data_IF_444532475966
#
_entry.id   IF_444532475966
#
_cell.length_a   1.000
_cell.length_b   1.000
_cell.length_c   1.000
_cell.angle_alpha   90.00
_cell.angle_beta   90.00
_cell.angle_gamma   90.00
#
_symmetry.space_group_name_H-M   'P 1'
#
loop_
_entity.id
_entity.type
_entity.pdbx_description
1 polymer ?
#
# COMPACT_ATOMS: atom_id res chain seq x y z
N UNK A 1 44.08 23.66 7.81
CA UNK A 1 42.75 23.01 6.46
C UNK A 1 41.62 22.90 7.52
N UNK A 2 40.86 23.80 8.08
CA UNK A 2 39.65 23.39 8.29
C UNK A 2 39.11 22.77 7.37
N UNK A 3 38.24 21.91 7.58
CA UNK A 3 37.59 20.95 7.08
C UNK A 3 36.01 21.43 6.84
N UNK A 4 35.46 22.57 6.40
CA UNK A 4 33.72 23.03 6.06
C UNK A 4 33.31 22.32 6.13
N UNK A 5 32.23 22.25 7.37
CA UNK A 5 30.90 21.80 7.37
C UNK A 5 30.22 22.75 7.24
N UNK A 6 29.24 22.50 5.40
CA UNK A 6 28.79 23.37 5.07
C UNK A 6 27.23 22.14 4.78
N UNK A 7 26.22 22.24 5.95
CA UNK A 7 25.25 21.61 6.08
C UNK A 7 24.25 22.32 4.77
N UNK A 8 24.01 21.18 4.33
CA UNK A 8 22.82 21.36 2.76
C UNK A 8 21.74 22.08 3.11
N UNK A 9 21.60 23.61 3.17
CA UNK A 9 20.82 24.27 3.36
C UNK A 9 19.38 23.47 3.66
N UNK A 10 19.03 22.71 2.47
CA UNK A 10 17.97 21.96 2.02
C UNK A 10 17.33 21.15 3.17
N UNK A 11 18.45 20.26 3.71
CA UNK A 11 18.50 19.37 4.70
C UNK A 11 18.24 19.74 6.39
N UNK A 12 18.26 21.27 6.25
CA UNK A 12 17.89 21.99 7.88
C UNK A 12 16.33 22.29 7.63
N UNK A 13 15.89 22.84 6.52
CA UNK A 13 14.14 22.74 6.27
C UNK A 13 12.96 21.96 7.10
N UNK A 14 13.51 20.63 6.39
CA UNK A 14 12.70 19.38 6.99
C UNK A 14 12.97 19.49 8.75
N UNK A 15 14.23 18.90 8.40
CA UNK A 15 14.54 18.95 10.35
C UNK A 15 13.84 20.14 11.30
N UNK A 16 14.18 21.14 10.76
CA UNK A 16 13.35 22.27 11.54
C UNK A 16 11.92 22.28 11.59
N UNK A 17 10.91 22.31 10.11
CA UNK A 17 9.59 21.82 10.47
C UNK A 17 8.80 20.38 11.21
N UNK A 18 10.01 19.65 11.23
CA UNK A 18 10.21 18.37 12.01
C UNK A 18 10.20 18.74 13.41
N UNK A 19 11.14 18.98 13.99
CA UNK A 19 11.71 19.80 15.67
C UNK A 19 9.98 20.50 15.86
N UNK A 20 9.45 21.23 15.41
CA UNK A 20 8.33 22.16 15.61
C UNK A 20 7.46 21.37 15.52
N UNK A 21 6.79 20.25 14.71
CA UNK A 21 6.25 19.40 14.90
C UNK A 21 5.93 18.83 16.31
N UNK A 22 6.91 18.49 17.08
CA UNK A 22 7.05 17.46 18.14
C UNK A 22 6.90 18.24 19.14
N UNK A 23 7.35 19.61 18.97
CA UNK A 23 6.95 20.39 20.34
C UNK A 23 5.42 21.01 20.01
N UNK A 24 5.09 21.46 19.23
CA UNK A 24 3.33 20.90 18.95
C UNK A 24 2.35 19.77 19.43
N UNK A 25 3.44 18.90 19.14
CA UNK A 25 2.84 17.27 19.85
C UNK A 25 2.95 17.29 21.11
N UNK A 26 3.90 17.68 21.62
CA UNK A 26 3.98 17.45 22.79
C UNK A 26 3.02 18.23 23.59
N UNK A 27 3.18 19.78 23.09
CA UNK A 27 2.28 20.71 24.34
C UNK A 27 0.64 20.75 23.50
N UNK A 28 0.13 19.34 22.91
CA UNK A 28 -0.77 19.08 22.54
C UNK A 28 -1.01 17.55 23.86
N UNK A 29 -0.47 17.38 24.42
CA UNK A 29 -0.27 16.62 25.14
C UNK A 29 -0.43 15.28 24.60
N UNK A 30 0.50 14.86 23.33
CA UNK A 30 1.14 13.64 22.92
C UNK A 30 2.45 13.02 23.43
N UNK A 31 2.56 11.82 23.23
CA UNK A 31 3.55 10.97 23.97
C UNK A 31 4.97 10.53 23.00
N UNK A 32 5.90 10.39 23.71
CA UNK A 32 6.45 9.56 22.31
C UNK A 32 7.34 8.16 23.11
N UNK A 33 7.40 7.17 22.26
CA UNK A 33 7.48 6.02 23.01
C UNK A 33 9.20 5.98 23.43
N UNK A 34 9.03 5.20 24.30
CA UNK A 34 10.67 5.16 25.25
C UNK A 34 11.73 4.29 24.61
N UNK A 35 11.68 3.48 23.87
CA UNK A 35 12.56 2.67 23.25
C UNK A 35 12.90 2.14 21.75
N UNK A 36 11.93 2.58 20.89
CA UNK A 36 11.92 3.18 19.73
C UNK A 36 12.76 4.61 19.65
N UNK A 37 13.63 4.68 19.69
CA UNK A 37 14.00 6.21 19.20
C UNK A 37 13.54 6.71 17.77
N UNK A 38 12.91 7.38 17.47
CA UNK A 38 12.55 8.27 16.41
C UNK A 38 13.78 8.53 16.01
N UNK A 39 14.33 8.01 14.92
CA UNK A 39 15.00 8.17 13.65
C UNK A 39 15.27 9.59 13.83
N UNK A 40 16.54 10.21 12.98
CA UNK A 40 16.96 11.31 12.85
C UNK A 40 15.74 12.10 11.90
N UNK A 41 15.06 11.32 11.64
CA UNK A 41 13.79 12.14 10.53
C UNK A 41 12.37 11.09 9.91
N UNK A 42 12.26 10.08 11.26
CA UNK A 42 10.74 9.38 11.71
C UNK A 42 10.47 9.07 13.04
N UNK A 43 9.74 10.00 13.84
CA UNK A 43 9.07 10.23 14.44
C UNK A 43 7.32 9.78 14.83
N UNK A 44 7.58 9.36 16.21
CA UNK A 44 6.24 8.47 16.87
C UNK A 44 5.82 9.20 17.72
N UNK A 45 4.03 9.53 17.55
CA UNK A 45 3.73 10.06 18.39
C UNK A 45 2.43 9.69 18.81
N UNK A 46 1.88 9.36 20.64
CA UNK A 46 0.56 8.76 20.50
C UNK A 46 -0.26 9.17 22.02
N UNK A 47 -1.22 9.68 21.51
CA UNK A 47 -2.13 10.08 22.78
C UNK A 47 -3.10 8.61 23.19
N UNK A 48 -3.11 8.43 24.02
CA UNK A 48 -4.49 7.41 24.59
C UNK A 48 -5.79 7.94 24.59
N UNK A 49 -6.83 7.47 23.93
CA UNK A 49 -7.95 7.96 23.54
C UNK A 49 -9.24 6.99 25.08
N UNK A 50 -8.97 5.61 25.17
CA UNK A 50 -9.58 5.11 25.41
C UNK A 50 -9.01 3.72 26.76
N UNK A 51 -9.11 2.84 26.59
CA UNK A 51 -8.39 2.16 27.40
C UNK A 51 -7.68 1.16 26.75
N UNK A 52 -8.80 0.81 25.82
CA UNK A 52 -7.51 0.03 24.59
C UNK A 52 -7.49 0.78 23.16
N UNK A 53 -7.22 2.35 22.68
CA UNK A 53 -7.13 2.79 21.71
C UNK A 53 -6.62 3.66 22.05
N UNK A 54 -5.65 4.60 20.71
CA UNK A 54 -5.03 5.84 20.93
C UNK A 54 -4.95 6.60 19.69
N UNK A 55 -4.90 7.50 20.03
CA UNK A 55 -4.35 8.45 18.47
C UNK A 55 -3.14 8.41 18.10
N UNK A 56 -2.62 7.96 16.95
CA UNK A 56 -1.23 8.30 16.53
C UNK A 56 -1.16 9.47 15.73
N UNK A 57 -0.04 9.86 15.75
CA UNK A 57 0.24 10.98 14.87
C UNK A 57 2.37 10.20 14.64
N UNK A 58 2.86 9.96 13.27
CA UNK A 58 3.86 9.81 12.94
C UNK A 58 4.64 10.55 11.90
N UNK A 59 5.56 11.25 12.23
CA UNK A 59 6.02 12.24 11.33
C UNK A 59 7.77 11.66 10.79
N UNK A 60 7.31 11.92 9.53
CA UNK A 60 8.35 11.36 8.67
C UNK A 60 8.65 12.99 7.70
N UNK A 61 10.04 13.34 8.06
CA UNK A 61 10.60 14.28 7.54
C UNK A 61 11.61 13.89 6.09
N UNK A 62 11.47 14.80 4.76
CA UNK A 62 12.14 15.29 4.07
C UNK A 62 12.99 16.14 3.52
N UNK A 63 13.75 16.20 2.71
CA UNK A 63 14.54 17.68 2.36
C UNK A 63 13.39 18.92 2.06
N UNK A 64 12.58 18.55 1.42
CA UNK A 64 11.59 19.56 1.75
C UNK A 64 10.73 19.88 2.04
N UNK A 65 10.18 18.98 2.80
CA UNK A 65 8.52 18.74 3.23
C UNK A 65 8.81 17.71 4.33
N UNK A 66 7.47 17.36 5.09
CA UNK A 66 7.31 16.49 6.12
C UNK A 66 6.11 15.77 5.97
N UNK A 67 6.11 14.71 5.36
CA UNK A 67 5.01 13.32 6.17
C UNK A 67 4.46 12.93 7.16
N UNK A 68 3.10 13.37 7.58
CA UNK A 68 2.67 12.98 8.90
C UNK A 68 0.97 12.16 8.04
N UNK A 69 2.02 10.76 8.84
CA UNK A 69 0.52 9.87 8.92
C UNK A 69 0.02 9.64 10.30
N UNK A 70 -1.78 10.17 10.54
CA UNK A 70 -1.90 10.40 11.42
C UNK A 70 -3.64 9.06 11.69
N UNK A 71 -3.65 8.50 12.83
CA UNK A 71 -5.21 8.03 12.91
C UNK A 71 -5.51 7.26 14.59
N UNK A 72 -6.38 6.68 14.27
CA UNK A 72 -6.43 5.33 15.37
C UNK A 72 -5.99 3.98 15.23
N UNK A 73 -5.09 3.59 16.11
CA UNK A 73 -4.96 2.18 16.40
C UNK A 73 -5.28 1.51 17.93
N UNK A 74 -5.73 0.10 17.39
CA UNK A 74 -6.08 -0.14 18.75
C UNK A 74 -4.71 -0.82 19.68
N UNK A 75 -4.90 -0.40 21.04
CA UNK A 75 -3.53 -1.07 21.68
C UNK A 75 -2.97 -2.37 21.79
N UNK A 76 -4.13 -3.03 21.64
CA UNK A 76 -3.98 -4.88 21.43
C UNK A 76 -3.53 -4.88 20.00
N UNK A 77 -2.83 -4.33 19.15
CA UNK A 77 -1.61 -4.15 18.15
C UNK A 77 -0.22 -5.14 18.79
N UNK A 78 0.00 -4.90 19.61
CA UNK A 78 1.34 -5.10 20.28
C UNK A 78 1.96 -6.40 19.85
N UNK A 79 3.33 -6.26 19.51
CA UNK A 79 4.05 -7.35 18.67
C UNK A 79 3.88 -8.05 19.67
N UNK A 80 3.99 -8.30 20.77
CA UNK A 80 3.53 -9.32 21.91
C UNK A 80 2.58 -9.28 23.07
N UNK A 81 1.90 -10.59 22.26
CA UNK A 81 0.38 -10.76 23.01
C UNK A 81 0.45 -10.48 24.38
N UNK A 82 -0.08 -9.96 25.11
CA UNK A 82 -0.08 -9.43 26.23
C UNK A 82 0.79 -8.51 27.16
N UNK A 83 1.31 -8.19 26.03
CA UNK A 83 2.45 -6.59 26.66
C UNK A 83 1.47 -5.53 26.22
N UNK A 84 0.77 -5.07 27.49
CA UNK A 84 -0.01 -4.15 26.93
C UNK A 84 0.85 -2.58 27.05
N UNK A 85 2.55 -2.72 26.99
CA UNK A 85 3.41 -1.18 27.75
C UNK A 85 4.04 -1.36 26.07
N UNK A 86 3.90 -2.25 25.01
CA UNK A 86 4.49 -2.39 23.96
C UNK A 86 3.96 -0.59 22.91
N UNK A 87 3.12 -0.32 23.15
CA UNK A 87 2.71 1.04 22.38
C UNK A 87 3.85 2.41 23.52
N UNK A 88 3.95 2.45 24.51
CA UNK A 88 4.47 3.01 25.02
C UNK A 88 6.04 2.77 25.21
N UNK A 89 6.40 1.54 24.60
CA UNK A 89 7.94 1.38 24.67
C UNK A 89 8.21 1.56 22.98
N UNK A 90 7.40 1.25 21.95
CA UNK A 90 7.73 1.14 20.92
C UNK A 90 7.36 2.22 19.66
N UNK A 91 5.68 2.41 20.46
CA UNK A 91 5.08 3.58 19.38
C UNK A 91 4.32 2.51 18.34
N UNK A 92 3.41 3.10 17.26
CA UNK A 92 3.22 1.87 15.90
C UNK A 92 3.91 2.65 15.23
N UNK A 93 3.91 1.85 14.50
CA UNK A 93 4.31 2.04 12.89
C UNK A 93 3.24 2.24 11.73
N UNK A 94 3.00 3.04 10.96
CA UNK A 94 2.18 3.67 9.91
C UNK A 94 1.47 2.66 9.74
N UNK A 95 2.27 1.57 9.52
CA UNK A 95 1.64 0.13 9.10
C UNK A 95 0.26 -0.53 9.65
N UNK A 96 0.58 -0.15 10.99
CA UNK A 96 -0.24 -0.97 12.25
C UNK A 96 -1.52 0.29 12.38
N UNK A 97 -1.71 1.25 12.17
CA UNK A 97 -2.94 2.04 12.16
C UNK A 97 -3.76 1.54 11.89
N UNK A 98 -5.00 1.22 12.25
CA UNK A 98 -5.96 0.65 12.10
C UNK A 98 -7.09 1.44 10.86
N UNK A 99 -7.46 3.19 11.49
CA UNK A 99 -7.46 4.00 10.43
C UNK A 99 -7.09 5.03 10.28
N UNK A 100 -6.07 4.93 8.92
CA UNK A 100 -5.00 6.50 8.87
C UNK A 100 -5.46 7.29 7.80
N UNK A 101 -4.85 7.96 8.04
CA UNK A 101 -4.84 9.09 6.57
C UNK A 101 -3.82 9.50 6.72
N UNK A 102 -3.47 10.34 5.68
CA UNK A 102 -1.75 10.68 5.28
C UNK A 102 -1.82 12.48 4.76
N UNK A 103 -1.08 12.99 5.23
CA UNK A 103 -1.07 14.56 4.27
C UNK A 103 0.98 14.91 4.12
N UNK A 104 0.97 15.95 3.10
CA UNK A 104 1.97 16.05 2.98
C UNK A 104 2.19 17.74 3.69
N UNK A 105 3.48 18.40 3.89
CA UNK A 105 3.23 19.38 4.38
C UNK A 105 4.46 20.59 4.14
N UNK A 106 4.57 21.11 3.02
CA UNK A 106 5.29 21.92 2.33
C UNK A 106 5.60 23.08 2.95
N UNK A 107 4.28 23.92 3.55
CA UNK A 107 4.28 25.48 3.57
C UNK A 107 3.12 25.79 4.99
N UNK A 108 2.86 26.93 5.43
CA UNK A 108 1.73 27.18 6.39
C UNK A 108 0.46 26.62 5.55
N UNK A 109 0.21 27.31 4.22
CA UNK A 109 -1.16 26.77 3.75
C UNK A 109 -1.50 24.83 3.95
N UNK A 110 -0.27 24.43 4.06
CA UNK A 110 -0.88 22.76 4.19
C UNK A 110 -1.05 22.40 5.80
N UNK A 111 -0.29 23.53 6.39
CA UNK A 111 0.38 22.92 7.42
C UNK A 111 -1.26 23.72 8.52
N UNK A 112 -2.15 24.55 8.15
CA UNK A 112 -3.50 24.68 8.40
C UNK A 112 -4.52 23.42 8.09
N UNK A 113 -4.35 23.34 6.59
CA UNK A 113 -5.08 22.74 6.45
C UNK A 113 -5.14 21.06 6.82
N UNK A 114 -3.70 20.20 6.97
CA UNK A 114 -3.62 19.33 7.81
C UNK A 114 -3.78 19.54 9.13
N UNK A 115 -3.68 20.36 10.11
CA UNK A 115 -4.09 20.67 11.42
C UNK A 115 -6.07 20.70 11.29
N UNK A 116 -6.14 21.20 10.20
CA UNK A 116 -7.76 21.12 10.29
C UNK A 116 -8.59 19.46 9.96
N UNK A 117 -7.85 18.83 9.08
CA UNK A 117 -8.05 17.02 8.61
C UNK A 117 -7.93 16.30 10.39
N UNK A 118 -6.51 16.93 11.15
CA UNK A 118 -6.09 15.68 11.76
C UNK A 118 -7.25 16.31 13.00
N UNK A 119 -7.61 17.08 13.45
CA UNK A 119 -8.53 17.27 14.20
C UNK A 119 -10.06 16.92 14.34
N UNK A 120 -10.56 16.95 12.75
CA UNK A 120 -11.83 16.47 12.77
C UNK A 120 -11.70 14.79 12.45
N UNK A 121 -10.43 14.00 12.07
CA UNK A 121 -10.46 13.07 12.40
C UNK A 121 -10.55 12.13 14.02
N UNK A 122 -9.33 13.49 14.69
CA UNK A 122 -9.41 12.86 16.04
C UNK A 122 -10.70 13.12 16.84
N UNK A 123 -11.58 14.35 16.34
CA UNK A 123 -13.01 14.54 17.19
C UNK A 123 -13.57 13.48 16.69
N UNK A 124 -13.98 12.80 15.27
CA UNK A 124 -14.13 11.63 14.63
C UNK A 124 -14.38 10.22 15.39
N UNK A 125 -13.34 9.95 16.01
CA UNK A 125 -13.58 8.88 16.52
C UNK A 125 -12.62 8.79 18.43
N UNK A 126 -12.85 9.75 18.84
CA UNK A 126 -12.27 10.21 20.00
C UNK A 126 -12.88 9.57 21.08
N UNK A 127 -13.66 9.12 21.04
CA UNK A 127 -14.67 7.99 21.79
C UNK A 127 -14.67 6.41 21.53
N UNK A 128 -14.41 5.99 20.42
CA UNK A 128 -14.17 5.29 19.68
C UNK A 128 -13.53 3.70 20.48
N UNK A 129 -14.24 2.55 20.72
CA UNK A 129 -13.20 1.74 21.40
C UNK A 129 -13.11 0.94 20.36
N UNK A 130 -12.37 -0.55 20.84
CA UNK A 130 -11.64 -0.79 20.06
C UNK A 130 -12.23 -1.61 18.83
N UNK A 131 -13.13 -2.69 19.23
CA UNK A 131 -14.14 -3.20 18.34
C UNK A 131 -14.77 -2.47 17.20
N UNK A 132 -15.02 -1.09 17.65
CA UNK A 132 -15.95 -0.42 16.88
C UNK A 132 -14.83 -0.03 15.74
N UNK A 133 -13.55 0.72 16.11
CA UNK A 133 -12.60 0.99 15.84
C UNK A 133 -12.16 0.08 14.60
N UNK A 134 -12.26 -1.01 14.71
CA UNK A 134 -11.87 -2.36 13.85
C UNK A 134 -12.64 -3.00 12.97
N UNK A 135 -14.14 -2.46 13.37
CA UNK A 135 -15.23 -2.46 12.22
C UNK A 135 -15.03 -1.60 11.39
N UNK A 136 -14.36 0.03 11.63
CA UNK A 136 -14.82 0.88 10.99
C UNK A 136 -13.22 0.25 9.59
N UNK A 137 -12.51 0.29 10.12
CA UNK A 137 -11.39 -0.50 9.76
C UNK A 137 -11.55 -1.12 8.21
N UNK A 138 -12.70 -2.53 9.03
CA UNK A 138 -12.94 -3.47 8.07
C UNK A 138 -13.88 -3.25 7.19
N UNK A 139 -15.03 -1.99 7.41
CA UNK A 139 -16.07 -1.50 6.44
C UNK A 139 -14.98 -0.65 5.14
N UNK A 140 -14.26 0.03 5.44
CA UNK A 140 -13.44 0.96 5.11
C UNK A 140 -12.84 0.09 3.70
N UNK A 141 -11.38 -1.38 4.27
CA UNK A 141 -11.34 -2.07 3.48
C UNK A 141 -12.38 -3.19 2.24
N UNK A 142 -13.27 -3.15 2.93
CA UNK A 142 -14.61 -3.65 2.38
C UNK A 142 -14.79 -3.04 1.12
N UNK A 143 -14.82 -1.82 1.46
CA UNK A 143 -15.27 -0.41 0.36
C UNK A 143 -14.44 -0.60 -0.50
N UNK A 144 -12.97 -0.47 -0.72
CA UNK A 144 -11.70 -0.30 -1.44
C UNK A 144 -11.64 -1.68 -2.22
N UNK A 145 -11.72 -2.62 -1.67
CA UNK A 145 -11.98 -4.33 -2.34
C UNK A 145 -13.07 -4.16 -3.40
N UNK A 146 -13.97 -3.04 -2.97
CA UNK A 146 -15.69 -3.38 -3.29
C UNK A 146 -15.41 -2.42 -4.74
N UNK A 147 -14.64 -1.74 -5.15
CA UNK A 147 -14.40 -0.70 -5.87
C UNK A 147 -13.69 -1.53 -6.81
N UNK A 148 -13.14 -2.55 -6.60
CA UNK A 148 -12.28 -3.37 -7.92
C UNK A 148 -13.15 -3.67 -8.20
N UNK A 149 -13.98 -4.85 -7.76
CA UNK A 149 -15.07 -5.76 -8.25
C UNK A 149 -16.07 -4.97 -8.77
N UNK A 150 -16.51 -3.77 -8.63
CA UNK A 150 -17.17 -2.97 -9.87
C UNK A 150 -16.74 -3.02 -10.85
N UNK A 151 -15.46 -2.73 -11.03
CA UNK A 151 -14.54 -2.41 -11.94
C UNK A 151 -14.77 -3.71 -12.95
N UNK A 152 -13.71 -4.92 -12.17
CA UNK A 152 -13.68 -6.31 -12.98
C UNK A 152 -15.09 -6.82 -13.06
N UNK A 153 -15.80 -6.98 -12.65
CA UNK A 153 -17.57 -7.79 -13.22
C UNK A 153 -18.04 -7.14 -14.42
N UNK A 154 -18.15 -5.79 -14.85
CA UNK A 154 -18.13 -6.03 -16.19
C UNK A 154 -17.37 -6.51 -17.25
N UNK A 155 -16.05 -6.95 -16.82
CA UNK A 155 -15.49 -7.35 -18.17
C UNK A 155 -15.53 -9.38 -17.40
N UNK A 156 -16.78 -9.82 -17.07
CA UNK A 156 -16.43 -10.95 -16.56
C UNK A 156 -16.24 -11.67 -15.47
N UNK A 157 -15.29 -11.23 -14.87
CA UNK A 157 -14.25 -11.46 -13.56
C UNK A 157 -14.73 -12.10 -12.89
N UNK A 158 -14.99 -13.14 -11.75
CA UNK A 158 -15.40 -13.47 -10.93
C UNK A 158 -14.73 -13.61 -9.47
N UNK A 159 -15.49 -13.07 -7.89
CA UNK A 159 -14.13 -12.90 -7.34
C UNK A 159 -14.08 -14.29 -6.30
N UNK A 160 -13.37 -14.66 -5.68
CA UNK A 160 -12.93 -15.37 -4.66
C UNK A 160 -11.81 -14.62 -4.04
N UNK A 161 -12.16 -14.49 -2.39
CA UNK A 161 -11.53 -13.83 -1.83
C UNK A 161 -11.28 -11.99 -2.30
N UNK A 162 -9.65 -12.07 -2.17
CA UNK A 162 -8.98 -11.10 -2.96
C UNK A 162 -8.64 -11.21 -4.92
N UNK A 163 -8.83 -12.11 -4.92
CA UNK A 163 -8.73 -12.81 -6.66
C UNK A 163 -9.68 -12.39 -7.09
N UNK A 164 -9.99 -11.97 -8.43
CA UNK A 164 -11.12 -11.76 -10.03
C UNK A 164 -10.35 -12.70 -11.02
N UNK A 165 -10.71 -13.68 -11.20
CA UNK A 165 -10.59 -15.16 -12.22
C UNK A 165 -11.32 -15.06 -13.50
N UNK A 166 -11.01 -15.15 -14.96
CA UNK A 166 -11.78 -15.06 -15.85
C UNK A 166 -11.15 -16.21 -17.03
N UNK A 167 -11.93 -17.29 -17.05
CA UNK A 167 -11.65 -18.38 -18.26
C UNK A 167 -10.67 -17.51 -19.15
N UNK A 168 -9.72 -17.77 -20.06
CA UNK A 168 -9.59 -17.80 -21.50
C UNK A 168 -9.78 -18.67 -22.60
N UNK A 169 -8.90 -18.56 -23.98
CA UNK A 169 -9.07 -19.54 -24.68
C UNK A 169 -8.48 -20.90 -24.32
N UNK A 170 -8.75 -21.95 -24.82
CA UNK A 170 -8.77 -23.65 -24.32
C UNK A 170 -9.14 -23.55 -22.91
N UNK A 171 -7.39 -24.39 -22.21
CA UNK A 171 -7.66 -24.36 -20.96
C UNK A 171 -6.45 -22.99 -20.11
N UNK A 172 -6.80 -22.05 -20.64
CA UNK A 172 -6.05 -20.68 -20.03
C UNK A 172 -7.09 -19.99 -18.90
N UNK A 173 -6.26 -19.17 -18.05
CA UNK A 173 -7.43 -18.39 -17.86
C UNK A 173 -6.21 -17.12 -17.67
N UNK A 174 -7.10 -16.18 -16.43
CA UNK A 174 -6.65 -14.91 -16.47
C UNK A 174 -7.10 -14.64 -14.95
N UNK A 175 -5.93 -13.78 -14.06
CA UNK A 175 -6.23 -13.38 -12.95
C UNK A 175 -5.88 -12.00 -12.24
N UNK A 176 -6.57 -11.34 -11.75
CA UNK A 176 -6.32 -9.96 -11.06
C UNK A 176 -6.48 -10.48 -9.46
N UNK A 177 -4.89 -10.16 -8.53
CA UNK A 177 -4.67 -10.53 -7.41
C UNK A 177 -4.91 -9.23 -6.64
N UNK A 178 -5.30 -8.76 -5.61
CA UNK A 178 -5.10 -8.01 -4.71
C UNK A 178 -4.47 -8.93 -3.57
N UNK A 179 -3.29 -8.90 -3.48
CA UNK A 179 -2.65 -9.57 -2.29
C UNK A 179 -2.22 -8.90 -1.48
N UNK A 180 -2.73 -9.31 0.18
CA UNK A 180 -2.62 -8.08 0.30
C UNK A 180 -0.80 -8.64 1.67
N UNK A 181 -0.29 -7.80 1.60
CA UNK A 181 1.11 -7.82 2.66
C UNK A 181 0.87 -8.41 3.70
N UNK A 182 1.92 -9.62 4.12
CA UNK A 182 2.34 -10.07 5.11
C UNK A 182 2.43 -9.16 6.47
N UNK A 183 3.01 -8.13 5.91
CA UNK A 183 4.23 -7.40 7.14
C UNK A 183 3.36 -5.63 7.54
N UNK A 184 2.72 -5.50 6.85
CA UNK A 184 2.07 -4.20 6.65
C UNK A 184 0.73 -4.27 6.01
N UNK A 185 -0.31 -3.14 6.57
CA UNK A 185 -1.36 -2.83 5.85
C UNK A 185 -1.68 -2.45 4.68
N UNK A 186 -0.94 -3.41 2.98
CA UNK A 186 -0.77 -2.72 1.78
C UNK A 186 -1.20 -3.86 1.14
N UNK A 187 -1.18 -3.62 -0.52
CA UNK A 187 -1.52 -4.78 -1.30
C UNK A 187 -0.42 -4.72 -2.56
N UNK A 188 -0.14 -5.70 -2.93
CA UNK A 188 0.56 -5.94 -4.16
C UNK A 188 -0.58 -6.54 -4.79
N UNK A 189 -0.82 -5.51 -6.51
CA UNK A 189 -1.24 -5.73 -7.62
C UNK A 189 -0.75 -6.97 -8.41
N UNK A 190 -1.13 -7.85 -8.04
CA UNK A 190 -0.97 -8.83 -9.06
C UNK A 190 -1.81 -9.26 -10.63
N UNK A 191 -1.14 -9.50 -11.82
CA UNK A 191 -2.19 -10.17 -13.02
C UNK A 191 -1.11 -11.32 -13.31
N UNK A 192 -2.37 -12.50 -13.81
CA UNK A 192 -1.34 -13.34 -13.96
C UNK A 192 -2.25 -14.06 -15.27
N UNK A 193 -1.53 -15.04 -16.21
CA UNK A 193 -2.08 -15.89 -16.83
C UNK A 193 -1.79 -17.18 -16.68
N UNK A 194 -2.68 -18.64 -16.24
CA UNK A 194 -2.46 -19.59 -15.98
C UNK A 194 -3.20 -20.56 -16.99
N UNK A 195 -2.89 -21.99 -16.66
CA UNK A 195 -3.49 -23.15 -17.12
C UNK A 195 -4.03 -23.93 -16.17
N UNK A 196 -5.66 -24.84 -16.25
CA UNK A 196 -5.55 -25.21 -15.96
C UNK A 196 -5.32 -27.00 -15.70
N UNK A 197 -5.00 -27.28 -14.36
CA UNK A 197 -4.38 -28.64 -13.70
C UNK A 197 -2.98 -28.19 -13.48
N UNK A 198 -2.29 -27.62 -13.20
CA UNK A 198 -0.99 -26.66 -13.16
C UNK A 198 -1.12 -26.99 -11.64
N UNK A 199 -0.17 -27.40 -11.10
CA UNK A 199 -0.15 -27.30 -9.59
C UNK A 199 0.88 -26.47 -8.70
N UNK A 200 1.94 -25.91 -9.59
CA UNK A 200 2.83 -25.18 -9.52
C UNK A 200 2.53 -23.74 -9.87
N UNK A 201 2.92 -22.89 -8.95
CA UNK A 201 3.82 -21.62 -9.07
C UNK A 201 4.42 -21.75 -10.23
N UNK A 202 3.74 -21.41 -11.87
CA UNK A 202 4.15 -21.97 -12.66
C UNK A 202 3.11 -20.70 -13.98
N UNK A 203 2.82 -19.46 -13.40
CA UNK A 203 2.09 -18.70 -14.16
C UNK A 203 2.91 -18.58 -15.37
N UNK A 204 2.32 -18.43 -16.84
CA UNK A 204 2.62 -18.69 -18.19
C UNK A 204 3.17 -17.11 -18.18
N UNK A 205 2.17 -16.12 -17.34
CA UNK A 205 2.80 -14.48 -17.19
C UNK A 205 2.22 -14.31 -15.50
N UNK A 206 3.48 -13.47 -15.34
CA UNK A 206 2.84 -12.60 -13.74
C UNK A 206 3.17 -11.50 -13.81
N UNK A 207 2.48 -10.23 -14.23
CA UNK A 207 3.02 -8.97 -14.30
C UNK A 207 2.31 -8.03 -12.81
N UNK A 208 3.14 -7.26 -12.42
CA UNK A 208 2.74 -6.56 -11.08
C UNK A 208 2.08 -5.17 -11.68
N UNK A 209 1.30 -4.73 -11.00
CA UNK A 209 0.58 -3.47 -11.48
C UNK A 209 0.69 -2.37 -10.14
N UNK A 210 1.16 -1.33 -9.95
CA UNK A 210 0.45 -0.60 -9.45
C UNK A 210 0.34 0.97 -9.36
N UNK A 211 -0.14 1.46 -8.46
CA UNK A 211 -1.32 2.70 -8.61
C UNK A 211 -0.02 4.09 -8.32
N UNK A 212 -0.01 5.02 -9.39
CA UNK A 212 1.55 5.08 -9.06
C UNK A 212 2.81 5.11 -9.27
N UNK A 213 3.46 3.98 -9.48
CA UNK A 213 4.44 2.97 -9.63
C UNK A 213 4.81 2.20 -8.11
N UNK A 214 3.80 2.99 -7.27
CA UNK A 214 3.85 2.28 -5.69
C UNK A 214 3.55 0.97 -5.46
N UNK A 215 4.62 0.16 -5.15
CA UNK A 215 4.35 -1.74 -4.50
C UNK A 215 5.35 -1.98 -3.24
N UNK A 216 4.57 -2.16 -2.14
CA UNK A 216 2.97 -2.74 -2.15
C UNK A 216 2.14 -1.31 -2.03
N UNK A 217 1.28 -1.33 -2.71
CA UNK A 217 0.20 0.04 -2.10
C UNK A 217 -0.25 0.26 -1.09
N UNK A 218 -0.42 1.05 0.02
CA UNK A 218 -1.02 1.54 1.13
C UNK A 218 -2.44 1.60 0.67
N UNK A 219 -3.40 1.11 1.00
CA UNK A 219 -4.81 1.02 0.27
C UNK A 219 -5.55 2.38 1.01
N UNK A 220 -5.09 2.87 2.34
CA UNK A 220 -5.84 3.42 3.43
C UNK A 220 -4.95 4.84 3.16
N UNK A 221 -3.89 5.02 2.76
CA UNK A 221 -3.28 6.12 2.10
C UNK A 221 -3.43 6.68 0.76
N UNK A 222 -3.96 5.96 -0.60
CA UNK A 222 -4.37 5.88 -1.51
C UNK A 222 -5.29 7.47 -1.50
N UNK A 223 -5.35 8.16 -2.23
CA UNK A 223 -6.23 9.03 -2.58
C UNK A 223 -6.95 8.65 -3.36
N UNK A 224 -8.57 9.03 -2.90
CA UNK A 224 -9.56 8.10 -4.08
C UNK A 224 -9.49 8.26 -5.27
N UNK A 225 -9.26 9.61 -5.86
CA UNK A 225 -8.78 9.95 -7.13
C UNK A 225 -7.99 9.44 -7.68
N UNK A 226 -6.32 9.24 -6.97
CA UNK A 226 -6.00 8.17 -7.58
C UNK A 226 -5.41 6.84 -7.30
N UNK A 227 -6.78 6.23 -6.74
CA UNK A 227 -7.41 4.85 -6.88
C UNK A 227 -8.21 4.90 -8.45
N UNK A 228 -9.29 6.01 -8.40
CA UNK A 228 -9.91 5.92 -9.47
C UNK A 228 -8.98 5.85 -10.66
N UNK A 229 -8.05 6.77 -10.70
CA UNK A 229 -6.91 6.77 -11.77
C UNK A 229 -5.99 5.65 -12.27
N UNK A 230 -6.02 4.43 -11.25
CA UNK A 230 -5.48 3.62 -11.21
C UNK A 230 -6.42 2.65 -11.67
N UNK A 231 -7.41 2.51 -11.13
CA UNK A 231 -8.26 1.29 -11.99
C UNK A 231 -8.93 1.75 -13.02
N UNK A 232 -9.15 2.81 -13.93
CA UNK A 232 -10.18 2.91 -15.07
C UNK A 232 -9.04 2.92 -16.00
N UNK A 233 -7.70 4.24 -15.54
CA UNK A 233 -6.80 4.29 -16.86
C UNK A 233 -5.45 3.08 -16.50
N UNK A 234 -5.41 1.91 -15.21
CA UNK A 234 -4.06 1.44 -15.34
C UNK A 234 -5.07 -0.40 -15.93
N UNK A 235 -5.71 -0.17 -14.77
CA UNK A 235 -6.28 -2.20 -14.33
C UNK A 235 -7.66 -2.61 -15.49
N UNK A 236 -7.68 -1.72 -15.36
CA UNK A 236 -9.05 -1.88 -16.38
C UNK A 236 -8.62 -1.90 -18.33
N UNK A 237 -7.90 -1.14 -18.49
CA UNK A 237 -7.27 -1.46 -19.86
C UNK A 237 -6.57 -2.44 -20.08
N UNK A 238 -5.94 -3.03 -18.84
CA UNK A 238 -4.93 -4.18 -18.74
C UNK A 238 -5.92 -5.44 -19.65
N UNK A 239 -6.77 -5.43 -18.47
CA UNK A 239 -7.95 -6.33 -18.16
C UNK A 239 -8.42 -6.42 -19.63
N UNK A 240 -8.87 -5.93 -20.12
CA UNK A 240 -9.59 -5.76 -21.46
C UNK A 240 -8.93 -5.95 -22.71
N UNK A 241 -7.75 -5.80 -22.29
CA UNK A 241 -6.49 -6.65 -23.12
C UNK A 241 -6.32 -7.72 -23.42
N UNK A 242 -5.73 -8.50 -22.02
CA UNK A 242 -5.65 -9.53 -21.90
C UNK A 242 -6.95 -10.20 -22.13
N UNK A 243 -8.17 -9.99 -22.28
CA UNK A 243 -9.43 -10.61 -22.39
C UNK A 243 -9.75 -10.45 -23.56
N UNK A 244 -9.66 -9.46 -24.62
CA UNK A 244 -9.98 -9.18 -25.66
C UNK A 244 -9.04 -9.46 -26.77
N UNK A 245 -7.91 -9.71 -25.93
CA UNK A 245 -7.20 -10.52 -27.66
C UNK A 245 -6.40 -11.57 -27.39
N UNK A 246 -6.61 -12.38 -28.69
CA UNK A 246 -6.56 -13.97 -28.64
C UNK A 246 -4.74 -14.59 -28.08
N UNK A 247 -5.01 -15.40 -27.42
CA UNK A 247 -3.67 -15.95 -26.24
C UNK A 247 -2.38 -16.00 -27.17
N UNK A 248 -2.47 -16.49 -28.45
CA UNK A 248 -1.12 -16.68 -29.55
C UNK A 248 -0.82 -15.30 -29.68
N UNK A 249 -1.54 -13.89 -30.16
CA UNK A 249 -1.53 -12.56 -30.26
C UNK A 249 -0.78 -12.02 -29.06
N UNK A 250 -1.48 -12.65 -27.56
CA UNK A 250 -0.36 -11.80 -26.34
C UNK A 250 0.71 -12.28 -26.11
N UNK A 251 0.60 -13.50 -26.76
CA UNK A 251 2.49 -14.11 -27.01
C UNK A 251 3.39 -14.00 -27.62
N UNK A 252 3.45 -12.74 -28.30
CA UNK A 252 4.13 -12.15 -28.94
C UNK A 252 4.22 -10.68 -28.34
N UNK A 253 3.86 -10.52 -27.10
CA UNK A 253 4.21 -9.10 -26.15
C UNK A 253 4.69 -9.60 -24.33
N UNK A 254 6.17 -8.83 -25.24
CA UNK A 254 7.27 -9.51 -24.09
C UNK A 254 7.03 -9.35 -22.43
N UNK A 255 6.34 -7.66 -22.71
CA UNK A 255 6.24 -6.95 -21.16
C UNK A 255 4.64 -7.80 -20.31
N UNK A 256 4.48 -9.07 -21.21
CA UNK A 256 3.60 -10.20 -20.38
C UNK A 256 3.91 -11.23 -19.84
N UNK A 257 4.95 -11.49 -20.08
CA UNK A 257 5.79 -13.14 -20.02
C UNK A 257 7.07 -13.00 -19.83
N UNK A 258 7.71 -11.78 -20.00
CA UNK A 258 9.07 -11.38 -19.98
C UNK A 258 9.62 -11.82 -18.02
N UNK A 259 8.58 -12.20 -17.41
CA UNK A 259 9.17 -12.46 -15.88
C UNK A 259 8.56 -14.11 -15.72
N UNK A 260 7.72 -14.75 -17.06
CA UNK A 260 6.98 -15.93 -16.83
C UNK A 260 8.21 -17.32 -16.18
N UNK A 261 7.94 -18.06 -15.26
CA UNK A 261 9.19 -18.74 -14.26
C UNK A 261 8.49 -20.37 -15.02
N UNK A 262 7.75 -20.71 -15.90
CA UNK A 262 7.07 -22.02 -16.36
C UNK A 262 8.70 -22.93 -17.11
N UNK A 263 9.04 -23.68 -17.13
CA UNK A 263 9.66 -24.58 -17.46
C UNK A 263 9.47 -24.92 -18.92
N UNK A 264 9.38 -23.82 -19.65
CA UNK A 264 8.85 -23.55 -21.10
C UNK A 264 9.41 -24.56 -21.85
N UNK A 265 10.60 -25.42 -22.19
CA UNK A 265 10.50 -26.41 -23.11
C UNK A 265 10.19 -27.45 -22.51
N UNK A 266 8.99 -27.81 -21.16
CA UNK A 266 8.38 -28.89 -21.24
C UNK A 266 6.84 -28.41 -21.15
N UNK A 267 6.51 -27.60 -21.90
CA UNK A 267 5.00 -26.93 -22.13
C UNK A 267 4.56 -27.30 -23.34
N UNK A 268 4.22 -28.64 -24.06
CA UNK A 268 4.09 -28.48 -25.21
C UNK A 268 2.62 -27.65 -25.85
N UNK A 269 1.82 -26.59 -24.99
CA UNK A 269 0.75 -25.75 -25.10
C UNK A 269 1.16 -24.54 -24.87
N UNK A 270 2.74 -24.18 -24.38
CA UNK A 270 2.90 -23.02 -24.02
C UNK A 270 2.50 -21.37 -24.81
N UNK A 271 2.16 -20.78 -25.08
CA UNK A 271 1.05 -19.91 -25.62
C UNK A 271 1.75 -18.40 -26.09
N UNK A 272 2.99 -18.54 -25.45
CA UNK A 272 3.94 -17.70 -25.70
C UNK A 272 4.66 -17.99 -27.29
N UNK A 273 5.08 -16.93 -27.91
CA UNK A 273 5.51 -17.65 -29.61
C UNK A 273 7.16 -17.84 -29.53
N UNK A 274 7.31 -19.32 -29.71
CA UNK A 274 8.25 -19.91 -29.77
C UNK A 274 9.67 -18.99 -30.27
N UNK A 275 9.21 -18.33 -31.45
CA UNK A 275 10.78 -17.47 -32.03
C UNK A 275 11.05 -15.96 -31.14
N UNK A 276 10.33 -15.61 -30.13
CA UNK A 276 10.75 -14.09 -29.27
C UNK A 276 11.58 -14.75 -27.81
N UNK A 277 11.52 -16.05 -27.38
CA UNK A 277 12.37 -16.34 -26.66
C UNK A 277 14.10 -16.43 -27.00
N UNK A 278 14.23 -17.13 -28.26
CA UNK A 278 15.53 -17.21 -28.71
C UNK A 278 16.26 -16.45 -28.93
N UNK A 279 15.77 -15.04 -29.36
CA UNK A 279 16.65 -13.82 -29.59
C UNK A 279 16.55 -13.13 -27.69
N UNK A 280 16.28 -13.46 -27.08
CA UNK A 280 16.42 -12.81 -25.62
C UNK A 280 17.46 -13.89 -24.78
N UNK A 281 17.62 -15.19 -25.39
CA UNK A 281 19.10 -15.88 -24.28
C UNK A 281 19.98 -15.45 -25.19
N UNK A 282 19.73 -14.58 -26.54
CA UNK A 282 21.19 -14.78 -27.57
C UNK A 282 21.56 -13.06 -27.27
N UNK A 283 21.13 -12.37 -26.21
CA UNK A 283 21.30 -10.97 -26.20
C UNK A 283 22.08 -11.02 -24.54
#
# INVERSE_FOLDING_TARGET
MQIADNPNPIAQKGLAQLMRYREMLQAAGFHEPTKWQSSSWHWLFYKPLTSLTAFVVNLQGHDDRVEVTYGCASTAFTRFAGDENALIEHGVSDGHINLRERVIIRNSADEAAAQACIQDMHARYLLTEKDELLAHAKAKQKDFIQQISLRLKPLGFRKKGNSWSRPLEGCYYTTFNAQKSAYEDAYYFNVYIGKEGTNRYGDCCYVRIAPLGLYPADWQTLAPAALVEFLDGTLVPAMTHIVQTPLTVLGAEPNLWAHCGCQRTCCESCWVHKNMWEAKEST
#
